data_IF_283035404885
#
_entry.id   IF_283035404885
#
_cell.length_a   1.000
_cell.length_b   1.000
_cell.length_c   1.000
_cell.angle_alpha   90.00
_cell.angle_beta   90.00
_cell.angle_gamma   90.00
#
_symmetry.space_group_name_H-M   'P 1'
#
loop_
_entity.id
_entity.type
_entity.pdbx_description
1 polymer ?
#
# COMPACT_ATOMS: atom_id res chain seq x y z
N UNK A 1 29.89 18.30 -7.99
CA UNK A 1 29.21 18.66 -6.89
C UNK A 1 28.46 17.44 -6.27
N UNK A 2 28.48 16.24 -5.54
CA UNK A 2 27.89 15.44 -4.61
C UNK A 2 26.47 15.61 -4.00
N UNK A 3 25.54 15.91 -4.80
CA UNK A 3 24.07 15.82 -4.08
C UNK A 3 24.09 14.56 -3.19
N UNK A 4 23.53 15.29 -1.83
CA UNK A 4 23.90 15.06 -0.95
C UNK A 4 21.72 14.82 -0.14
N UNK A 5 21.32 12.80 -0.73
CA UNK A 5 19.64 13.06 -0.48
C UNK A 5 19.89 12.90 1.48
N UNK A 6 19.80 13.90 2.33
CA UNK A 6 19.14 14.21 3.40
C UNK A 6 17.77 12.74 3.89
N UNK A 7 17.66 11.90 3.95
CA UNK A 7 16.87 11.41 4.03
C UNK A 7 16.61 10.89 5.89
N UNK A 8 16.15 11.35 6.87
CA UNK A 8 16.29 11.40 7.96
C UNK A 8 15.30 9.91 8.23
N UNK A 9 16.51 9.02 8.36
CA UNK A 9 16.29 7.52 8.84
C UNK A 9 16.21 7.36 10.31
N UNK A 10 16.67 8.58 11.20
CA UNK A 10 17.54 8.45 12.74
C UNK A 10 16.81 9.17 13.48
N UNK A 11 15.94 10.69 13.24
CA UNK A 11 15.48 11.27 14.71
C UNK A 11 13.99 11.25 14.14
N UNK A 12 13.64 9.88 15.44
CA UNK A 12 12.80 10.23 16.13
C UNK A 12 13.39 9.33 17.23
N UNK A 13 13.82 9.84 18.14
CA UNK A 13 13.97 10.24 19.77
C UNK A 13 12.56 9.44 20.64
N UNK A 14 12.05 8.74 20.39
CA UNK A 14 11.61 8.26 21.10
C UNK A 14 9.99 7.12 20.54
N UNK A 15 10.02 6.35 21.13
CA UNK A 15 8.82 5.33 21.00
C UNK A 15 7.37 5.44 19.97
N UNK A 16 8.24 5.18 18.53
CA UNK A 16 7.34 5.63 17.48
C UNK A 16 7.21 3.74 16.62
N UNK A 17 5.87 3.20 17.94
CA UNK A 17 5.36 1.90 18.01
C UNK A 17 4.33 2.25 16.56
N UNK A 18 4.00 1.14 15.85
CA UNK A 18 3.09 0.74 15.12
C UNK A 18 1.63 1.20 15.53
N UNK A 19 0.93 1.87 15.28
CA UNK A 19 -0.30 2.25 15.74
C UNK A 19 -1.25 1.17 15.03
N UNK A 20 -2.28 0.79 15.80
CA UNK A 20 -3.09 -0.09 15.40
C UNK A 20 -4.81 0.59 15.55
N UNK A 21 -5.59 1.08 14.77
CA UNK A 21 -6.85 1.35 15.43
C UNK A 21 -7.68 0.68 14.30
N UNK A 22 -8.95 0.53 15.17
CA UNK A 22 -9.84 -0.44 14.53
C UNK A 22 -11.18 1.07 13.93
N UNK A 23 -11.81 0.33 12.67
CA UNK A 23 -12.81 1.22 12.27
C UNK A 23 -13.72 0.25 11.98
N UNK A 24 -14.75 0.42 12.44
CA UNK A 24 -16.39 -0.55 12.14
C UNK A 24 -16.96 0.17 10.66
N UNK A 25 -17.37 -0.18 9.66
CA UNK A 25 -18.13 -0.27 8.87
C UNK A 25 -19.82 -0.16 9.65
N UNK A 26 -20.67 0.41 8.95
CA UNK A 26 -22.06 0.42 9.06
C UNK A 26 -22.97 -0.79 7.97
N UNK A 27 -23.83 -1.40 8.65
CA UNK A 27 -24.17 -2.55 8.44
C UNK A 27 -24.81 -2.41 7.12
N UNK A 28 -24.73 -3.34 6.33
CA UNK A 28 -24.92 -2.81 4.37
C UNK A 28 -26.51 -2.67 4.67
N UNK A 29 -27.36 -3.22 4.87
CA UNK A 29 -28.62 -2.81 5.12
C UNK A 29 -29.63 -1.49 5.59
N UNK A 30 -28.45 -0.80 5.87
CA UNK A 30 -28.18 0.37 7.13
C UNK A 30 -29.11 0.15 8.14
N UNK A 31 -29.58 -1.28 8.80
CA UNK A 31 -29.35 -1.66 10.33
C UNK A 31 -28.80 -1.20 11.19
N UNK A 32 -28.58 -0.67 12.60
CA UNK A 32 -27.59 -0.74 13.99
C UNK A 32 -26.81 -2.04 13.68
N UNK A 33 -26.07 -2.52 13.96
CA UNK A 33 -24.84 -3.16 14.51
C UNK A 33 -25.64 -3.86 15.99
N UNK A 34 -26.14 -5.19 16.08
CA UNK A 34 -26.67 -5.51 17.03
C UNK A 34 -26.42 -5.32 18.36
N UNK A 35 -26.97 -4.67 19.60
CA UNK A 35 -26.32 -4.06 21.05
C UNK A 35 -25.76 -5.56 21.45
N UNK A 36 -26.14 -6.35 21.43
CA UNK A 36 -25.97 -7.83 22.32
C UNK A 36 -24.27 -8.34 21.38
N UNK A 37 -24.13 -8.19 20.37
CA UNK A 37 -22.77 -8.70 20.17
C UNK A 37 -21.48 -7.93 20.51
N UNK A 38 -21.81 -6.48 20.92
CA UNK A 38 -20.35 -5.50 20.59
C UNK A 38 -20.59 -5.09 22.07
N UNK A 39 -19.81 -5.31 23.01
CA UNK A 39 -19.23 -4.33 24.34
C UNK A 39 -18.47 -3.15 23.97
N UNK A 40 -18.77 -1.89 24.25
CA UNK A 40 -18.07 -0.65 24.25
C UNK A 40 -18.59 -0.04 25.32
N UNK A 41 -17.48 0.24 26.23
CA UNK A 41 -17.54 1.28 27.74
C UNK A 41 -17.41 2.34 27.61
N UNK A 42 -18.17 3.66 27.62
CA UNK A 42 -17.68 5.24 27.74
C UNK A 42 -16.59 5.74 28.60
N UNK A 43 -15.71 4.57 29.58
CA UNK A 43 -14.72 4.62 30.16
C UNK A 43 -13.60 4.14 29.75
N UNK A 44 -13.61 3.15 28.41
CA UNK A 44 -12.68 2.34 28.17
C UNK A 44 -12.46 2.68 26.40
N UNK A 45 -13.01 3.63 25.76
CA UNK A 45 -13.24 3.87 24.47
C UNK A 45 -12.39 2.85 23.31
N UNK A 46 -10.95 3.10 23.78
CA UNK A 46 -10.54 1.99 22.66
C UNK A 46 -10.59 0.53 22.81
N UNK A 47 -11.10 -0.04 23.91
CA UNK A 47 -11.82 -1.26 24.31
C UNK A 47 -12.94 -1.70 23.47
N UNK A 48 -12.82 -3.01 23.06
CA UNK A 48 -13.94 -3.68 22.31
C UNK A 48 -13.82 -5.21 22.84
N UNK A 49 -15.30 -5.27 23.40
CA UNK A 49 -15.65 -6.83 23.76
C UNK A 49 -16.72 -7.48 22.58
N UNK A 50 -16.30 -8.23 21.78
CA UNK A 50 -17.25 -9.62 20.62
C UNK A 50 -17.56 -10.59 21.87
N UNK A 51 -19.14 -10.56 21.93
CA UNK A 51 -19.72 -11.17 22.38
C UNK A 51 -20.34 -12.76 22.20
N UNK A 52 -19.95 -13.66 21.93
CA UNK A 52 -20.07 -15.03 22.03
C UNK A 52 -21.69 -15.50 21.97
N UNK A 53 -22.87 -14.90 20.99
CA UNK A 53 -24.11 -14.66 21.43
C UNK A 53 -24.87 -16.04 21.06
N UNK A 54 -24.31 -16.51 20.48
CA UNK A 54 -24.75 -18.33 19.79
C UNK A 54 -23.80 -19.34 20.93
N UNK A 55 -23.05 -19.05 22.19
CA UNK A 55 -22.72 -19.85 22.93
C UNK A 55 -21.82 -21.20 22.12
N UNK A 56 -21.03 -20.69 21.19
CA UNK A 56 -20.51 -21.61 20.06
C UNK A 56 -18.75 -21.90 21.04
N UNK A 57 -18.46 -21.99 22.31
CA UNK A 57 -17.70 -22.52 23.21
C UNK A 57 -16.63 -21.64 23.08
N UNK A 58 -16.06 -20.59 22.14
CA UNK A 58 -15.54 -19.60 21.95
C UNK A 58 -15.14 -18.33 23.26
N UNK A 59 -16.40 -18.50 23.93
CA UNK A 59 -16.74 -16.82 25.11
C UNK A 59 -16.17 -15.84 24.31
N UNK A 60 -16.62 -15.33 25.82
CA UNK A 60 -16.18 -13.55 24.99
C UNK A 60 -14.88 -12.71 24.79
N UNK A 61 -14.49 -12.32 24.11
CA UNK A 61 -13.01 -11.67 23.25
C UNK A 61 -13.10 -10.15 23.95
N UNK A 62 -11.88 -10.18 24.63
CA UNK A 62 -11.59 -8.63 24.55
C UNK A 62 -10.35 -8.13 23.69
N UNK A 63 -10.45 -6.65 23.59
CA UNK A 63 -9.33 -6.48 22.55
C UNK A 63 -8.86 -5.09 23.06
N UNK A 64 -7.71 -4.54 22.90
CA UNK A 64 -7.56 -2.98 23.63
C UNK A 64 -6.55 -2.79 21.92
N UNK A 65 -6.82 -1.30 21.36
CA UNK A 65 -6.21 -0.40 20.21
C UNK A 65 -5.65 0.73 20.74
N UNK A 66 -5.05 1.40 19.81
CA UNK A 66 -4.85 3.04 19.92
C UNK A 66 -6.53 3.61 19.93
N UNK A 67 -6.82 3.42 19.24
CA UNK A 67 -8.13 3.82 19.13
C UNK A 67 -9.34 2.78 18.44
N UNK A 68 -10.37 3.23 18.60
CA UNK A 68 -11.81 1.94 17.76
C UNK A 68 -12.55 3.51 17.19
N UNK A 69 -12.44 3.46 15.91
CA UNK A 69 -13.44 4.17 15.63
C UNK A 69 -14.77 3.48 15.07
N UNK A 70 -16.19 4.20 15.14
CA UNK A 70 -17.44 3.44 14.95
C UNK A 70 -18.39 3.90 13.62
N UNK A 71 -19.44 3.17 13.62
CA UNK A 71 -20.28 3.56 11.89
C UNK A 71 -20.21 5.09 12.44
N UNK A 72 -20.56 5.90 13.20
CA UNK A 72 -20.58 7.37 13.11
C UNK A 72 -19.43 7.72 13.05
N UNK A 73 -17.92 7.36 12.99
CA UNK A 73 -16.97 8.26 12.40
C UNK A 73 -16.79 8.63 11.21
N UNK A 74 -16.78 9.87 11.03
CA UNK A 74 -16.61 10.67 9.66
C UNK A 74 -15.04 9.57 9.02
N UNK A 75 -14.79 10.02 7.51
CA UNK A 75 -13.83 10.16 6.75
C UNK A 75 -12.59 11.18 7.17
N UNK A 76 -12.87 12.21 7.32
CA UNK A 76 -12.85 13.43 7.99
C UNK A 76 -12.09 13.36 9.39
N UNK A 77 -12.72 13.08 10.40
CA UNK A 77 -12.39 12.28 12.11
C UNK A 77 -11.09 11.02 11.54
N UNK A 78 -11.72 10.38 11.24
CA UNK A 78 -10.50 9.42 10.38
C UNK A 78 -9.25 9.88 9.98
N UNK A 79 -9.22 10.83 9.00
CA UNK A 79 -8.25 11.10 8.77
C UNK A 79 -7.57 12.33 9.57
N UNK A 80 -7.81 12.68 10.42
CA UNK A 80 -7.05 13.93 11.32
C UNK A 80 -6.34 13.18 12.30
N UNK A 81 -7.39 12.37 12.60
CA UNK A 81 -6.50 11.30 14.03
C UNK A 81 -5.82 10.05 13.53
N UNK A 82 -5.33 9.39 11.93
CA UNK A 82 -4.53 8.65 11.70
C UNK A 82 -4.00 8.98 10.71
N UNK A 83 -4.00 10.03 9.62
CA UNK A 83 -2.99 9.70 7.97
C UNK A 83 -2.23 11.19 7.91
N UNK A 84 -3.03 12.26 8.65
CA UNK A 84 -2.83 13.36 8.83
C UNK A 84 -1.29 13.62 9.08
N UNK A 85 -0.80 12.93 10.24
CA UNK A 85 -0.01 12.88 11.11
C UNK A 85 1.78 11.93 10.43
N UNK A 86 0.97 11.29 9.36
CA UNK A 86 1.82 10.49 8.27
C UNK A 86 2.39 11.34 7.10
N UNK A 87 1.67 12.33 6.89
CA UNK A 87 1.47 13.33 6.02
C UNK A 87 2.82 14.29 6.35
N UNK A 88 2.54 15.01 7.52
CA UNK A 88 3.69 15.59 8.28
C UNK A 88 4.73 15.09 8.28
N UNK A 89 4.96 13.57 8.31
CA UNK A 89 6.08 13.14 8.59
C UNK A 89 6.57 12.77 7.37
N UNK A 90 6.21 12.68 6.28
CA UNK A 90 6.57 12.78 4.72
C UNK A 90 7.19 13.96 4.14
N UNK A 91 6.52 14.92 4.63
CA UNK A 91 7.19 16.56 4.68
C UNK A 91 8.43 16.51 5.44
N UNK A 92 8.77 15.78 6.29
CA UNK A 92 9.94 16.25 7.21
C UNK A 92 10.66 15.42 6.71
N UNK A 93 10.64 14.43 5.59
CA UNK A 93 11.84 13.48 5.16
C UNK A 93 11.59 12.10 5.76
N UNK A 94 10.55 11.58 6.41
CA UNK A 94 10.74 10.55 7.03
C UNK A 94 9.26 9.78 6.44
N UNK A 95 9.72 8.35 5.93
CA UNK A 95 8.91 7.68 5.56
C UNK A 95 7.56 6.78 6.18
N UNK A 96 6.46 7.14 5.97
CA UNK A 96 5.43 6.36 6.40
C UNK A 96 4.23 5.62 5.36
N UNK A 97 3.61 4.76 6.45
CA UNK A 97 2.77 3.96 5.84
C UNK A 97 1.46 3.73 6.31
N UNK A 98 0.32 3.85 5.92
CA UNK A 98 -1.28 3.58 6.39
C UNK A 98 -1.52 2.42 5.42
N UNK A 99 -1.81 1.50 5.73
CA UNK A 99 -2.76 0.09 5.01
C UNK A 99 -3.63 -0.29 6.06
N UNK A 100 -4.72 -0.60 5.14
CA UNK A 100 -6.13 -1.20 5.73
C UNK A 100 -5.76 -2.73 5.34
N UNK A 101 -6.60 -3.32 6.68
CA UNK A 101 -6.52 -4.52 6.97
C UNK A 101 -7.58 -5.10 7.20
N UNK A 102 -8.43 -6.76 7.09
CA UNK A 102 -9.55 -6.96 7.43
C UNK A 102 -10.36 -7.52 6.24
N UNK A 103 -11.13 -8.63 6.70
CA UNK A 103 -11.86 -9.33 5.34
C UNK A 103 -12.41 -9.02 4.26
N UNK A 104 -12.28 -9.77 3.15
CA UNK A 104 -13.31 -9.23 2.27
C UNK A 104 -14.76 -8.58 2.25
N UNK A 105 -15.00 -7.04 2.22
CA UNK A 105 -16.23 -6.62 2.30
C UNK A 105 -16.19 -5.57 3.48
N UNK A 106 -14.89 -5.61 4.19
CA UNK A 106 -14.89 -4.95 5.47
C UNK A 106 -15.36 -3.39 5.21
N UNK A 107 -14.83 -3.03 4.35
CA UNK A 107 -14.79 -1.34 3.52
C UNK A 107 -13.18 -0.75 3.55
N UNK A 108 -11.96 -1.85 3.76
CA UNK A 108 -10.93 -1.59 3.35
C UNK A 108 -10.57 -0.13 2.25
N UNK A 109 -10.80 -0.56 0.99
CA UNK A 109 -11.13 0.22 -0.15
C UNK A 109 -11.62 1.39 -0.02
N UNK A 110 -12.80 1.50 0.76
CA UNK A 110 -13.40 2.75 1.42
C UNK A 110 -12.81 3.69 2.41
N UNK A 111 -12.41 2.73 2.96
CA UNK A 111 -11.52 4.10 4.10
C UNK A 111 -10.08 4.38 3.25
N UNK A 112 -9.50 3.76 2.04
CA UNK A 112 -8.34 4.47 1.60
C UNK A 112 -8.55 5.15 0.36
N UNK A 113 -9.89 5.08 -0.10
CA UNK A 113 -10.07 5.67 -1.47
C UNK A 113 -11.26 6.44 -1.23
N UNK A 114 -12.61 5.82 -0.70
CA UNK A 114 -13.75 6.30 -0.63
C UNK A 114 -14.70 6.23 -2.21
N UNK A 115 -15.60 7.26 -1.59
CA UNK A 115 -16.08 7.51 -3.37
C UNK A 115 -16.06 8.62 -3.52
N UNK A 116 -15.76 9.03 -4.40
CA UNK A 116 -15.12 10.39 -5.47
C UNK A 116 -16.08 11.52 -5.49
N UNK A 117 -15.50 12.37 -5.09
CA UNK A 117 -16.33 13.56 -4.76
C UNK A 117 -17.28 13.63 -3.45
N UNK A 118 -17.05 14.72 -2.98
CA UNK A 118 -18.17 15.00 -1.89
C UNK A 118 -17.03 14.73 -0.34
N UNK A 119 -17.67 14.73 1.02
CA UNK A 119 -17.49 14.14 2.07
C UNK A 119 -16.84 12.92 2.81
N UNK A 120 -17.26 11.29 1.44
CA UNK A 120 -16.93 10.66 1.53
C UNK A 120 -15.51 10.18 0.99
N UNK A 121 -14.86 11.15 0.16
CA UNK A 121 -13.65 10.58 -0.02
C UNK A 121 -12.58 10.32 0.81
N UNK A 122 -11.98 9.19 0.66
CA UNK A 122 -10.89 8.45 1.39
C UNK A 122 -9.92 9.31 1.72
N UNK A 123 -9.19 8.23 3.08
CA UNK A 123 -7.65 8.45 3.60
C UNK A 123 -6.76 9.16 2.55
N UNK A 124 -6.74 8.50 1.58
CA UNK A 124 -5.48 8.85 0.29
C UNK A 124 -5.71 10.68 -0.44
N UNK A 125 -6.95 10.92 -0.54
CA UNK A 125 -7.42 11.99 -1.27
C UNK A 125 -7.75 12.97 0.02
N UNK A 126 -7.90 12.92 0.67
CA UNK A 126 -7.40 14.04 1.72
C UNK A 126 -6.02 14.40 2.56
N UNK A 127 -5.28 12.85 1.67
CA UNK A 127 -4.06 13.06 2.57
C UNK A 127 -3.29 13.80 1.31
N UNK A 128 -3.84 14.03 -0.06
CA UNK A 128 -2.95 14.73 -1.12
C UNK A 128 -3.37 16.16 -1.10
N UNK A 129 -4.71 16.46 -0.38
CA UNK A 129 -5.18 17.53 -0.08
C UNK A 129 -4.90 18.14 0.75
N UNK A 130 -4.43 17.53 1.52
CA UNK A 130 -3.30 18.33 2.67
C UNK A 130 -2.24 18.39 2.37
N UNK A 131 -1.37 17.84 1.79
CA UNK A 131 -0.57 17.92 1.54
C UNK A 131 -0.06 19.08 0.39
N UNK A 132 -1.07 19.12 -0.66
CA UNK A 132 -1.06 20.42 -1.23
C UNK A 132 -0.95 21.28 -0.36
N UNK A 133 -2.11 21.96 0.13
CA UNK A 133 -2.00 22.70 1.23
C UNK A 133 -1.14 23.60 1.85
N UNK A 134 -0.43 22.25 2.56
CA UNK A 134 1.03 22.33 2.88
C UNK A 134 1.86 22.38 2.64
N UNK A 135 2.40 22.59 1.21
CA UNK A 135 3.20 23.01 0.46
C UNK A 135 2.75 24.64 -0.11
N UNK A 136 1.88 24.67 -0.38
CA UNK A 136 1.44 26.46 -0.31
C UNK A 136 1.52 27.25 0.36
N UNK A 137 1.59 26.84 1.78
CA UNK A 137 1.61 27.84 2.94
C UNK A 137 3.24 27.57 3.28
N UNK A 138 3.76 26.78 2.60
CA UNK A 138 5.20 26.50 3.03
C UNK A 138 5.94 27.26 1.72
N UNK A 139 5.03 27.74 0.87
CA UNK A 139 6.02 28.80 -0.72
C UNK A 139 6.94 29.53 -0.19
N UNK A 140 6.76 30.25 1.13
CA UNK A 140 7.38 31.54 1.07
C UNK A 140 8.60 30.65 2.23
N UNK A 141 8.70 29.88 2.40
CA UNK A 141 10.33 28.88 2.43
C UNK A 141 11.50 29.08 1.37
N UNK A 142 12.36 28.89 1.69
CA UNK A 142 13.35 28.76 0.88
C UNK A 142 13.42 27.08 0.25
N UNK A 143 12.30 26.63 0.21
CA UNK A 143 12.38 25.07 -0.19
C UNK A 143 11.62 25.00 -1.66
N UNK A 144 11.97 24.59 -2.62
CA UNK A 144 11.24 23.68 -3.58
C UNK A 144 10.81 22.49 -3.44
N UNK A 145 9.33 22.13 -3.71
CA UNK A 145 8.58 20.99 -3.31
C UNK A 145 8.71 20.64 -4.58
N UNK A 146 8.87 19.04 -4.85
CA UNK A 146 8.25 18.42 -6.11
C UNK A 146 7.65 17.26 -5.73
N UNK A 147 6.59 17.22 -6.20
CA UNK A 147 5.78 15.78 -5.78
C UNK A 147 5.76 14.43 -7.06
N UNK A 148 6.41 13.59 -6.67
CA UNK A 148 5.93 12.36 -7.77
C UNK A 148 5.26 10.72 -7.05
N UNK A 149 4.23 10.46 -7.60
CA UNK A 149 3.35 9.93 -7.08
C UNK A 149 3.76 8.01 -8.20
N UNK A 150 3.79 7.21 -7.87
CA UNK A 150 3.21 5.78 -7.95
C UNK A 150 1.96 5.10 -7.78
N UNK A 151 2.10 4.42 -8.39
CA UNK A 151 0.90 3.38 -8.81
C UNK A 151 0.45 1.86 -8.69
N UNK A 152 0.86 1.13 -8.20
CA UNK A 152 0.93 -0.59 -8.28
C UNK A 152 0.15 -1.21 -7.69
N UNK A 153 -0.40 -2.51 -8.05
CA UNK A 153 -1.41 -3.40 -7.50
C UNK A 153 -0.08 -4.54 -7.73
N UNK A 154 -0.42 -5.67 -6.62
CA UNK A 154 -0.09 -7.09 -6.67
C UNK A 154 -1.29 -7.94 -6.35
N UNK A 155 -0.99 -8.86 -7.49
CA UNK A 155 -2.19 -9.67 -7.47
C UNK A 155 -1.85 -10.93 -8.16
N UNK A 156 -1.62 -12.04 -7.34
CA UNK A 156 -0.98 -13.84 -7.40
C UNK A 156 0.28 -13.02 -7.49
N UNK A 157 1.06 -12.57 -6.68
CA UNK A 157 2.54 -12.29 -6.49
C UNK A 157 2.86 -11.63 -7.71
N UNK A 158 2.13 -11.49 -8.58
CA UNK A 158 3.02 -10.47 -9.51
C UNK A 158 2.49 -9.31 -9.35
N UNK A 159 3.42 -7.95 -9.71
CA UNK A 159 3.89 -6.54 -9.50
C UNK A 159 3.00 -5.98 -10.61
N UNK A 160 2.06 -4.88 -10.58
CA UNK A 160 1.97 -4.45 -12.01
C UNK A 160 1.85 -3.26 -11.37
N UNK A 161 1.86 -2.28 -12.70
CA UNK A 161 2.14 -0.54 -12.88
C UNK A 161 0.46 -0.42 -13.17
N UNK A 162 -0.05 0.17 -12.53
CA UNK A 162 -1.16 0.84 -12.31
C UNK A 162 -1.86 2.44 -12.86
N UNK A 163 -0.54 2.78 -12.72
CA UNK A 163 -0.33 4.21 -13.35
C UNK A 163 0.28 4.70 -14.67
N UNK A 164 0.36 3.55 -15.32
CA UNK A 164 0.41 3.40 -16.51
C UNK A 164 -0.67 3.68 -17.76
N UNK A 165 -2.05 3.18 -16.95
CA UNK A 165 -3.25 3.68 -17.35
C UNK A 165 -3.29 4.67 -17.47
N UNK A 166 -2.91 6.21 -16.60
CA UNK A 166 -2.82 7.73 -16.62
C UNK A 166 -1.67 7.87 -17.68
N UNK A 167 -0.65 7.47 -17.89
CA UNK A 167 0.17 7.45 -19.00
C UNK A 167 -0.25 7.53 -20.61
N UNK A 168 -1.17 6.32 -20.51
CA UNK A 168 -1.92 6.23 -21.70
C UNK A 168 -2.79 6.89 -22.18
N UNK A 169 -3.65 7.46 -21.20
CA UNK A 169 -4.74 8.00 -21.48
C UNK A 169 -4.31 9.57 -21.80
N UNK A 170 -3.36 9.67 -21.29
CA UNK A 170 -2.67 11.60 -21.46
C UNK A 170 -1.98 11.57 -22.16
N UNK A 171 -1.14 10.95 -22.60
CA UNK A 171 0.20 10.61 -23.37
C UNK A 171 1.16 11.00 -23.03
N UNK A 172 1.62 11.77 -21.66
CA UNK A 172 2.45 11.96 -21.56
C UNK A 172 3.62 11.58 -21.23
N UNK A 173 4.46 12.01 -21.58
CA UNK A 173 5.97 11.18 -21.56
C UNK A 173 6.31 10.18 -20.21
N UNK A 174 6.59 9.18 -20.65
CA UNK A 174 6.93 8.35 -19.50
C UNK A 174 8.00 8.30 -19.05
N UNK A 175 8.09 8.16 -17.50
CA UNK A 175 9.17 8.41 -16.82
C UNK A 175 9.23 7.25 -15.87
N UNK A 176 10.30 6.24 -15.54
CA UNK A 176 10.81 4.94 -14.84
C UNK A 176 11.68 4.94 -14.23
N UNK A 177 11.42 4.03 -13.55
CA UNK A 177 12.04 4.18 -11.98
C UNK A 177 13.36 2.97 -12.76
N UNK A 178 14.44 3.36 -12.66
CA UNK A 178 15.51 2.64 -12.87
C UNK A 178 17.07 2.78 -11.75
N UNK A 179 16.34 3.39 -10.59
CA UNK A 179 17.28 3.27 -9.42
C UNK A 179 15.98 3.31 -8.09
N UNK A 180 16.83 3.72 -7.09
CA UNK A 180 16.04 4.12 -5.88
C UNK A 180 15.35 4.93 -6.06
N UNK A 181 13.94 5.69 -5.25
CA UNK A 181 13.55 7.00 -5.69
C UNK A 181 13.93 8.30 -5.82
N UNK A 182 15.00 8.25 -4.63
CA UNK A 182 16.22 9.13 -4.24
C UNK A 182 17.16 9.82 -5.42
N UNK A 183 17.85 8.33 -5.71
CA UNK A 183 18.98 8.57 -6.78
C UNK A 183 18.18 9.26 -8.17
N UNK A 184 17.20 8.09 -8.72
CA UNK A 184 16.37 8.34 -9.44
C UNK A 184 16.37 9.93 -9.72
N UNK A 185 15.56 10.08 -8.69
CA UNK A 185 15.18 12.04 -8.50
C UNK A 185 16.15 12.55 -9.26
N UNK A 186 17.62 12.70 -8.41
CA UNK A 186 18.76 13.32 -8.71
C UNK A 186 19.44 13.10 -10.14
N UNK A 187 19.18 12.12 -10.94
CA UNK A 187 19.26 12.20 -11.93
C UNK A 187 18.58 12.54 -12.96
N UNK A 188 17.36 12.82 -12.52
CA UNK A 188 16.78 13.63 -13.75
C UNK A 188 16.81 15.16 -13.97
N UNK A 189 17.65 15.68 -12.40
CA UNK A 189 17.79 16.78 -12.44
C UNK A 189 19.49 17.19 -12.92
N UNK A 190 20.05 16.67 -13.30
CA UNK A 190 21.26 16.78 -14.14
C UNK A 190 21.07 17.27 -15.56
N UNK A 191 21.74 18.61 -15.55
CA UNK A 191 21.54 19.02 -17.47
C UNK A 191 21.96 18.16 -18.20
N UNK A 192 21.88 17.91 -19.37
CA UNK A 192 22.33 16.42 -20.05
C UNK A 192 23.85 16.70 -20.48
N UNK A 193 24.98 16.35 -19.60
CA UNK A 193 26.20 16.16 -20.55
C UNK A 193 26.03 14.94 -21.22
N UNK A 194 26.25 15.68 -22.44
CA UNK A 194 26.18 15.28 -23.66
C UNK A 194 26.96 13.24 -23.30
N UNK A 195 26.25 12.55 -23.72
CA UNK A 195 26.59 11.02 -23.92
C UNK A 195 28.25 11.37 -24.74
N UNK A 196 29.06 11.23 -24.27
CA UNK A 196 30.59 10.89 -24.63
C UNK A 196 30.23 9.29 -24.69
N UNK A 197 30.35 8.77 -25.65
CA UNK A 197 30.55 7.68 -25.79
C UNK A 197 31.98 7.06 -25.30
N UNK A 198 31.85 6.54 -24.00
CA UNK A 198 33.59 5.75 -23.37
C UNK A 198 33.16 4.38 -23.82
N UNK A 199 34.35 4.89 -24.82
CA UNK A 199 35.10 3.27 -25.67
C UNK A 199 36.11 3.18 -24.40
N UNK A 200 35.61 1.81 -23.78
CA UNK A 200 36.35 0.70 -23.32
C UNK A 200 36.10 -0.79 -22.74
N UNK A 201 36.22 -1.39 -23.68
CA UNK A 201 35.88 -2.75 -22.96
C UNK A 201 34.52 -3.37 -22.59
N UNK A 202 34.57 -4.84 -23.79
CA UNK A 202 33.49 -5.36 -24.01
C UNK A 202 33.35 -6.17 -22.81
N UNK A 203 32.19 -6.27 -21.97
CA UNK A 203 31.59 -7.40 -21.36
C UNK A 203 30.26 -7.37 -20.87
N UNK A 204 29.22 -7.46 -22.34
CA UNK A 204 28.21 -7.47 -22.33
C UNK A 204 27.04 -7.03 -21.00
N UNK A 205 27.14 -5.94 -20.96
CA UNK A 205 25.43 -5.29 -20.21
C UNK A 205 24.41 -5.18 -22.04
N UNK A 206 23.59 -5.69 -22.33
CA UNK A 206 22.66 -5.73 -22.74
C UNK A 206 21.89 -4.95 -22.56
N UNK A 207 21.78 -3.26 -22.80
CA UNK A 207 21.16 -2.19 -22.53
C UNK A 207 20.36 -1.99 -23.99
N UNK A 208 18.91 -3.49 -23.06
CA UNK A 208 17.82 -3.32 -24.12
C UNK A 208 17.30 -2.19 -23.92
N UNK A 209 16.64 -0.98 -24.71
CA UNK A 209 15.88 -0.18 -24.74
C UNK A 209 14.63 -0.61 -23.90
N UNK A 210 13.98 -0.12 -22.95
CA UNK A 210 12.69 0.01 -22.08
C UNK A 210 12.02 -0.69 -23.16
N UNK A 211 11.27 -1.95 -23.52
CA UNK A 211 10.53 -2.40 -24.30
C UNK A 211 9.81 -1.05 -24.62
N UNK A 212 9.28 -0.93 -25.98
CA UNK A 212 8.20 -0.11 -26.86
C UNK A 212 7.15 -0.35 -25.79
N UNK A 213 6.77 1.41 -25.45
CA UNK A 213 5.42 1.41 -25.28
C UNK A 213 4.08 0.30 -26.12
N UNK A 214 4.18 -0.17 -26.93
CA UNK A 214 3.13 -0.79 -27.77
C UNK A 214 3.04 -2.59 -27.13
N UNK A 215 4.03 -3.02 -26.33
CA UNK A 215 3.88 -5.02 -25.61
C UNK A 215 3.73 -4.59 -24.38
N UNK A 216 3.19 -3.46 -23.76
CA UNK A 216 2.45 -3.30 -22.04
C UNK A 216 1.28 -3.87 -22.20
N UNK A 217 1.95 -5.84 -22.00
CA UNK A 217 0.30 -6.69 -21.27
C UNK A 217 0.42 -6.30 -19.93
N UNK A 218 -0.96 -5.89 -19.50
CA UNK A 218 -0.69 -5.47 -18.14
C UNK A 218 -0.92 -6.99 -17.49
N UNK A 219 -2.02 -7.89 -18.78
CA UNK A 219 -2.51 -9.68 -17.70
C UNK A 219 -1.17 -10.16 -17.44
N UNK A 220 -0.22 -10.17 -18.19
CA UNK A 220 1.05 -11.00 -17.62
C UNK A 220 2.43 -10.17 -16.95
N UNK A 221 2.02 -8.75 -17.04
CA UNK A 221 3.22 -7.77 -16.35
C UNK A 221 3.62 -8.40 -14.68
N UNK A 222 4.91 -7.98 -14.68
CA UNK A 222 5.26 -8.75 -13.28
C UNK A 222 6.37 -7.95 -13.48
N UNK A 223 6.59 -6.98 -12.45
CA UNK A 223 7.76 -5.55 -12.52
C UNK A 223 8.79 -6.28 -11.09
N UNK A 224 10.11 -6.57 -11.56
CA UNK A 224 10.60 -6.73 -10.49
C UNK A 224 11.23 -5.54 -9.89
N UNK A 225 11.25 -6.31 -8.12
CA UNK A 225 11.88 -6.00 -7.05
C UNK A 225 13.09 -5.81 -7.10
N UNK A 226 14.09 -4.94 -6.77
CA UNK A 226 15.56 -4.33 -6.95
C UNK A 226 16.02 -3.80 -5.71
N UNK A 227 17.06 -3.39 -5.32
CA UNK A 227 17.85 -3.42 -3.56
C UNK A 227 18.94 -2.36 -4.77
N UNK A 228 19.08 -1.02 -4.20
CA UNK A 228 20.07 -0.37 -4.06
C UNK A 228 21.59 -0.67 -3.29
N UNK A 229 22.59 -0.01 -3.36
CA UNK A 229 24.16 -1.25 -2.53
C UNK A 229 23.73 -0.61 -1.33
N UNK A 230 22.31 0.46 -0.99
CA UNK A 230 22.54 0.96 0.22
C UNK A 230 21.49 -0.02 1.01
N UNK A 231 20.60 -1.37 0.07
CA UNK A 231 19.47 -1.75 0.87
C UNK A 231 18.30 -1.39 0.40
N UNK A 232 18.15 -0.14 0.08
CA UNK A 232 16.68 0.40 -0.52
C UNK A 232 16.39 -0.16 -1.25
N UNK A 233 14.59 -0.77 -1.06
CA UNK A 233 14.43 -1.55 -1.77
C UNK A 233 13.71 -0.47 -2.79
N UNK A 234 13.46 -0.62 -4.12
CA UNK A 234 12.50 -0.28 -5.50
C UNK A 234 12.10 -1.16 -6.27
N UNK A 235 11.01 -0.72 -7.11
CA UNK A 235 10.32 -1.18 -8.57
C UNK A 235 11.07 -0.72 -9.72
N UNK A 236 11.85 -1.64 -10.43
CA UNK A 236 12.51 -1.29 -11.61
C UNK A 236 11.46 -1.58 -12.61
N UNK A 237 11.25 -0.21 -13.42
CA UNK A 237 10.91 0.17 -14.68
C UNK A 237 9.41 0.60 -14.10
N UNK A 238 9.31 1.07 -12.72
CA UNK A 238 7.79 1.55 -12.27
C UNK A 238 7.46 2.93 -13.14
N UNK A 239 6.00 3.03 -13.33
CA UNK A 239 6.10 4.49 -13.56
C UNK A 239 5.80 5.45 -12.43
N UNK A 240 6.64 6.65 -12.84
CA UNK A 240 6.84 7.75 -11.40
C UNK A 240 6.49 8.95 -12.14
N UNK A 241 5.51 9.29 -11.99
CA UNK A 241 4.53 10.49 -12.37
C UNK A 241 4.91 11.64 -11.47
N UNK A 242 5.29 12.99 -11.91
CA UNK A 242 5.73 14.06 -11.30
C UNK A 242 4.16 15.06 -11.37
N UNK A 243 3.37 15.55 -9.99
CA UNK A 243 2.00 16.27 -10.12
C UNK A 243 2.14 17.53 -9.98
N UNK A 244 1.13 18.04 -10.51
CA UNK A 244 1.41 19.68 -9.99
C UNK A 244 0.00 20.37 -9.23
N UNK A 245 -0.87 19.22 -9.23
CA UNK A 245 -1.68 19.60 -8.79
C UNK A 245 -2.55 18.57 -8.16
N UNK A 246 -3.72 18.14 -7.26
CA UNK A 246 -4.18 17.42 -7.13
C UNK A 246 -5.54 16.69 -7.27
N UNK A 247 -6.16 17.36 -8.43
CA UNK A 247 -6.95 17.08 -9.32
C UNK A 247 -6.34 15.96 -10.25
N UNK A 248 -4.70 16.16 -10.70
CA UNK A 248 -3.69 14.76 -11.70
C UNK A 248 -3.57 13.84 -10.89
N UNK A 249 -3.57 14.06 -9.48
CA UNK A 249 -3.03 12.85 -8.65
C UNK A 249 -4.22 12.15 -8.50
N UNK A 250 -5.76 12.71 -8.32
CA UNK A 250 -6.75 12.23 -8.23
C UNK A 250 -7.29 11.25 -9.47
N UNK A 251 -6.85 11.79 -10.70
CA UNK A 251 -6.97 11.62 -11.75
C UNK A 251 -6.40 10.11 -12.38
N UNK A 252 -5.04 10.33 -11.68
CA UNK A 252 -4.05 9.33 -11.53
C UNK A 252 -4.64 7.61 -10.67
N UNK A 253 -5.30 8.40 -9.70
CA UNK A 253 -5.69 7.13 -8.96
C UNK A 253 -7.25 6.88 -9.48
N UNK A 254 -8.17 7.20 -10.04
CA UNK A 254 -9.10 7.26 -10.86
C UNK A 254 -8.66 6.12 -12.05
N UNK A 255 -7.47 6.63 -12.70
CA UNK A 255 -7.44 5.88 -13.92
C UNK A 255 -6.84 4.59 -13.61
N UNK A 256 -6.24 4.36 -12.19
CA UNK A 256 -5.63 2.60 -11.78
C UNK A 256 -6.65 2.09 -11.52
N UNK A 257 -7.72 2.58 -10.74
CA UNK A 257 -8.52 1.81 -10.27
C UNK A 257 -9.41 1.53 -11.10
N UNK A 258 -9.90 2.29 -12.06
CA UNK A 258 -10.86 1.90 -13.37
C UNK A 258 -9.87 0.84 -14.08
N UNK A 259 -8.60 0.76 -14.50
CA UNK A 259 -7.63 -0.46 -14.98
C UNK A 259 -7.94 -1.74 -14.01
N UNK A 260 -7.97 -1.35 -12.58
CA UNK A 260 -8.14 -2.23 -11.75
C UNK A 260 -9.75 -3.09 -11.85
N UNK A 261 -10.70 -2.07 -11.84
CA UNK A 261 -12.03 -2.89 -11.65
C UNK A 261 -12.18 -3.36 -13.43
N UNK A 262 -11.95 -2.91 -14.19
CA UNK A 262 -11.95 -3.31 -16.05
C UNK A 262 -11.22 -4.69 -15.82
N UNK A 263 -9.97 -5.19 -14.86
CA UNK A 263 -9.73 -6.67 -15.16
C UNK A 263 -10.42 -7.54 -13.83
N UNK A 264 -11.52 -6.87 -13.13
CA UNK A 264 -12.49 -7.53 -12.32
C UNK A 264 -13.42 -8.18 -12.84
N UNK A 265 -14.21 -7.00 -14.03
CA UNK A 265 -14.97 -7.03 -14.70
C UNK A 265 -14.84 -8.63 -15.60
N UNK A 266 -13.91 -8.89 -16.25
CA UNK A 266 -13.20 -9.98 -17.30
C UNK A 266 -13.23 -11.35 -16.47
N UNK A 267 -13.04 -10.77 -15.07
CA UNK A 267 -13.14 -12.47 -14.44
C UNK A 267 -13.95 -12.62 -12.90
N UNK A 268 -14.75 -12.01 -12.62
CA UNK A 268 -15.95 -11.58 -11.55
C UNK A 268 -15.20 -10.46 -10.75
N UNK A 269 -15.82 -10.47 -10.05
CA UNK A 269 -15.70 -9.24 -8.72
C UNK A 269 -14.24 -9.79 -7.42
N UNK A 270 -13.31 -8.59 -8.41
CA UNK A 270 -11.97 -8.76 -7.81
C UNK A 270 -11.11 -7.33 -7.02
N UNK A 271 -12.08 -6.49 -6.48
CA UNK A 271 -11.80 -5.33 -6.00
C UNK A 271 -10.89 -5.69 -4.36
N UNK A 272 -11.58 -7.00 -3.75
CA UNK A 272 -10.97 -7.45 -3.11
C UNK A 272 -9.86 -8.38 -3.18
N UNK A 273 -9.35 -8.64 -4.02
CA UNK A 273 -8.09 -10.04 -4.48
C UNK A 273 -7.14 -9.51 -4.91
N UNK A 274 -6.58 -8.34 -5.00
CA UNK A 274 -5.19 -7.35 -5.25
C UNK A 274 -4.82 -6.52 -4.26
N UNK A 275 -3.73 -6.54 -3.56
CA UNK A 275 -3.39 -5.58 -3.10
C UNK A 275 -3.05 -4.25 -3.63
N UNK A 276 -3.10 -2.78 -3.44
CA UNK A 276 -2.73 -1.72 -4.31
C UNK A 276 -1.69 -0.92 -3.49
N UNK A 277 -1.07 -0.42 -3.56
CA UNK A 277 -0.07 0.26 -2.92
C UNK A 277 -0.02 1.40 -3.79
N UNK A 278 -0.39 2.65 -3.26
CA UNK A 278 0.02 4.23 -3.95
C UNK A 278 0.93 4.65 -3.23
N UNK A 279 1.64 5.21 -3.92
CA UNK A 279 3.25 6.06 -2.77
C UNK A 279 3.18 7.34 -3.49
N UNK A 280 3.32 8.14 -2.37
CA UNK A 280 3.54 9.52 -2.88
C UNK A 280 5.29 9.83 -2.27
N UNK A 281 5.64 10.23 -3.54
CA UNK A 281 6.94 10.93 -3.23
C UNK A 281 7.41 12.35 -2.71
N UNK A 282 7.83 12.59 -1.75
CA UNK A 282 7.60 14.35 -1.12
C UNK A 282 9.69 14.74 -1.17
N UNK A 283 9.68 15.26 -2.61
CA UNK A 283 11.51 16.14 -2.80
C UNK A 283 11.27 17.13 -2.21
N UNK A 284 12.28 18.24 -1.53
CA UNK A 284 12.55 18.85 -1.12
C UNK A 284 13.92 19.53 -1.32
N UNK A 285 13.99 20.67 -2.16
CA UNK A 285 15.50 20.96 -2.26
C UNK A 285 15.25 22.23 -1.74
N UNK A 286 16.53 22.48 -0.90
CA UNK A 286 16.40 23.90 -0.32
C UNK A 286 17.44 24.56 -1.37
N UNK A 287 16.94 25.60 -1.77
CA UNK A 287 17.38 26.97 -2.87
C UNK A 287 18.64 27.47 -2.12
N UNK A 288 19.98 27.34 -2.79
CA UNK A 288 21.31 27.50 -2.38
C UNK A 288 22.13 26.62 -1.61
N UNK A 289 21.35 25.60 -2.17
CA UNK A 289 21.89 24.12 -1.28
C UNK A 289 21.38 22.65 -2.76
N UNK A 290 22.80 21.72 -2.00
CA UNK A 290 22.63 20.40 -3.15
C UNK A 290 21.68 19.62 -2.49
N UNK A 291 21.52 20.02 -1.24
CA UNK A 291 20.71 18.93 -0.06
C UNK A 291 19.23 19.03 -0.42
N UNK A 292 18.78 17.75 -0.54
CA UNK A 292 17.27 17.15 -1.07
C UNK A 292 16.87 16.42 0.42
N UNK A 293 15.72 16.39 0.65
CA UNK A 293 15.09 16.09 1.74
C UNK A 293 13.91 15.05 0.94
N UNK A 294 14.38 13.82 1.75
CA UNK A 294 13.04 12.97 0.21
C UNK A 294 12.12 12.14 1.61
N UNK A 295 11.42 12.02 1.51
CA UNK A 295 9.56 11.35 2.28
C UNK A 295 8.82 10.57 1.57
N UNK A 296 8.58 9.56 2.37
CA UNK A 296 7.52 8.80 1.33
C UNK A 296 5.97 8.50 1.84
N UNK A 297 5.12 8.57 1.34
CA UNK A 297 4.16 8.32 1.99
C UNK A 297 3.24 6.78 1.25
N UNK A 298 3.46 5.87 1.65
CA UNK A 298 2.81 4.65 1.35
C UNK A 298 1.13 4.47 1.51
N UNK A 299 0.13 4.64 0.69
CA UNK A 299 -1.04 4.17 1.08
C UNK A 299 -1.76 3.00 0.39
N UNK A 300 -1.98 2.24 1.56
CA UNK A 300 -2.26 0.74 1.08
C UNK A 300 -3.81 0.08 1.23
N UNK A 301 -4.28 -0.50 0.34
CA UNK A 301 -5.58 -1.02 0.21
C UNK A 301 -5.20 -2.54 0.33
N UNK A 302 -4.95 -3.67 0.70
CA UNK A 302 -4.75 -4.56 1.32
C UNK A 302 -6.18 -5.81 0.70
N UNK A 303 -5.71 -6.78 0.41
CA UNK A 303 -6.43 -7.57 -0.50
C UNK A 303 -7.27 -8.09 0.82
N UNK A 304 -8.50 -8.18 0.68
CA UNK A 304 -9.42 -8.86 1.88
C UNK A 304 -9.45 -10.64 2.27
N UNK A 305 -8.86 -11.18 3.42
CA UNK A 305 -8.54 -12.04 3.46
C UNK A 305 -10.07 -13.23 3.02
N UNK A 306 -10.34 -14.56 2.75
CA UNK A 306 -11.48 -14.84 2.90
C UNK A 306 -11.76 -16.17 3.60
N UNK A 307 -12.27 -16.27 4.92
CA UNK A 307 -12.61 -17.63 5.51
C UNK A 307 -13.62 -18.29 5.06
N UNK A 308 -12.77 -18.86 4.12
CA UNK A 308 -13.73 -20.41 3.39
C UNK A 308 -13.04 -21.26 3.73
N UNK A 309 -13.27 -21.57 4.96
CA UNK A 309 -12.75 -23.02 5.25
C UNK A 309 -12.53 -24.12 4.63
N UNK A 310 -13.47 -24.29 3.50
CA UNK A 310 -13.53 -25.27 2.52
C UNK A 310 -12.38 -25.23 1.68
N UNK A 311 -12.01 -23.55 1.24
CA UNK A 311 -10.99 -23.51 0.61
C UNK A 311 -9.65 -23.46 1.15
N UNK A 312 -9.66 -22.93 2.36
CA UNK A 312 -8.19 -23.30 3.03
C UNK A 312 -7.76 -24.95 3.13
N UNK A 313 -8.91 -25.52 3.69
CA UNK A 313 -8.77 -27.14 3.88
C UNK A 313 -7.97 -27.92 2.33
N UNK A 314 -8.76 -27.03 1.13
CA UNK A 314 -8.09 -27.74 -0.10
C UNK A 314 -6.81 -27.28 -0.56
N UNK A 315 -6.76 -26.04 -0.27
CA UNK A 315 -5.18 -25.65 0.03
C UNK A 315 -3.95 -26.31 1.01
N UNK A 316 -4.35 -27.10 1.90
CA UNK A 316 -3.64 -27.34 3.09
C UNK A 316 -3.10 -29.05 2.74
N UNK A 317 -4.75 -29.63 2.46
CA UNK A 317 -4.49 -30.93 1.44
C UNK A 317 -3.20 -30.91 0.42
N UNK A 318 -3.39 -29.66 -0.77
CA UNK A 318 -2.63 -29.53 -2.04
C UNK A 318 -1.01 -29.18 -1.19
N UNK A 319 -0.67 -29.02 0.25
CA UNK A 319 0.83 -28.91 -0.02
C UNK A 319 1.47 -29.94 1.18
N UNK A 320 0.57 -31.15 1.98
CA UNK A 320 0.83 -32.13 2.13
C UNK A 320 1.21 -33.54 1.32
N UNK A 321 1.17 -33.43 0.19
CA UNK A 321 1.27 -34.24 -1.14
C UNK A 321 0.64 -35.69 -0.93
N UNK A 322 -0.33 -35.26 -0.03
CA UNK A 322 -0.45 -36.99 0.52
C UNK A 322 -1.93 -37.21 0.25
N UNK A 323 -2.85 -35.89 -0.81
CA UNK A 323 -4.07 -36.68 -1.68
C UNK A 323 -4.24 -36.30 -2.91
N UNK A 324 -4.17 -37.21 -3.85
CA UNK A 324 -4.54 -37.40 -5.32
C UNK A 324 -5.72 -37.15 -4.55
N UNK A 325 -6.43 -35.55 -5.15
CA UNK A 325 -8.12 -35.61 -5.07
C UNK A 325 -8.06 -35.99 -6.57
N UNK A 326 -9.37 -37.25 -6.56
CA UNK A 326 -9.56 -37.91 -8.26
C UNK A 326 -9.37 -35.99 -8.94
N UNK A 327 -8.51 -36.45 -10.06
CA UNK A 327 -9.15 -35.46 -11.07
C UNK A 327 -10.19 -35.20 -12.03
N UNK A 328 -11.57 -35.57 -11.51
CA UNK A 328 -13.08 -35.46 -11.96
C UNK A 328 -13.71 -33.96 -11.53
N UNK A 329 -13.61 -33.79 -10.37
CA UNK A 329 -14.18 -32.29 -9.62
C UNK A 329 -13.31 -31.14 -10.25
N UNK A 330 -12.41 -31.42 -10.12
CA UNK A 330 -11.10 -30.25 -10.54
C UNK A 330 -11.34 -29.73 -12.06
N UNK A 331 -12.43 -30.21 -13.10
CA UNK A 331 -12.86 -30.30 -13.92
C UNK A 331 -13.74 -28.88 -14.05
N UNK A 332 -14.07 -29.01 -13.03
CA UNK A 332 -15.02 -27.45 -12.70
C UNK A 332 -14.52 -26.47 -12.60
N UNK A 333 -14.52 -25.79 -13.93
CA UNK A 333 -14.09 -24.10 -14.07
C UNK A 333 -12.58 -24.12 -14.17
N UNK A 334 -12.09 -23.46 -15.00
CA UNK A 334 -10.60 -22.39 -15.29
C UNK A 334 -10.88 -21.55 -13.84
N UNK A 335 -11.56 -20.91 -14.08
CA UNK A 335 -12.34 -19.89 -12.47
C UNK A 335 -11.90 -20.65 -11.15
N UNK A 336 -12.54 -21.74 -11.11
CA UNK A 336 -12.18 -22.05 -9.77
C UNK A 336 -10.88 -22.33 -9.15
N UNK A 337 -9.60 -22.86 -10.42
CA UNK A 337 -8.23 -22.64 -9.93
C UNK A 337 -7.87 -21.51 -10.00
N UNK A 338 -8.21 -20.53 -10.09
CA UNK A 338 -7.51 -18.80 -10.40
C UNK A 338 -7.74 -18.67 -9.12
N UNK A 339 -8.82 -18.78 -8.51
CA UNK A 339 -9.54 -18.27 -7.24
C UNK A 339 -9.08 -18.90 -6.06
N UNK A 340 -8.34 -20.09 -6.41
CA UNK A 340 -8.08 -20.68 -5.38
C UNK A 340 -6.17 -20.19 -5.19
N UNK A 341 -6.02 -20.11 -6.30
CA UNK A 341 -4.40 -19.42 -6.24
C UNK A 341 -4.53 -17.70 -5.72
N UNK A 342 -5.65 -17.28 -6.21
CA UNK A 342 -5.82 -15.63 -5.70
C UNK A 342 -6.01 -15.73 -3.85
N UNK A 343 -6.68 -16.52 -3.50
CA UNK A 343 -6.80 -16.83 -2.04
C UNK A 343 -5.40 -16.95 -1.23
N UNK A 344 -5.09 -17.89 -1.86
CA UNK A 344 -3.50 -18.32 -1.31
C UNK A 344 -2.77 -17.35 -1.19
N UNK A 345 -2.72 -16.53 -2.25
CA UNK A 345 -1.26 -15.08 -2.36
C UNK A 345 -1.95 -14.52 -1.71
N UNK A 346 -3.03 -13.95 -1.46
CA UNK A 346 -3.62 -13.34 -0.28
C UNK A 346 -3.39 -13.53 0.86
N UNK A 347 -3.35 -14.80 1.50
CA UNK A 347 -3.42 -15.25 2.63
C UNK A 347 -2.31 -15.15 3.24
N UNK A 348 -1.33 -15.75 2.45
CA UNK A 348 0.37 -15.71 2.61
C UNK A 348 0.63 -14.39 2.27
N UNK A 349 0.99 -13.50 1.75
CA UNK A 349 1.40 -12.32 2.04
C UNK A 349 0.40 -11.50 3.07
N UNK A 350 -0.69 -11.46 3.93
CA UNK A 350 -1.10 -11.38 4.70
C UNK A 350 -0.58 -11.58 6.16
N UNK A 351 -0.33 -12.48 5.92
CA UNK A 351 0.38 -13.38 7.19
C UNK A 351 2.06 -12.89 6.97
N UNK A 352 2.28 -12.97 5.95
CA UNK A 352 3.83 -12.01 5.95
C UNK A 352 4.13 -10.80 6.48
N UNK A 353 2.98 -9.66 6.12
CA UNK A 353 2.84 -8.86 6.84
C UNK A 353 2.64 -9.06 8.79
N UNK A 354 1.54 -10.08 8.70
CA UNK A 354 1.34 -10.01 10.41
C UNK A 354 2.90 -10.35 11.29
N UNK A 355 3.50 -11.40 10.56
CA UNK A 355 4.92 -11.46 11.36
C UNK A 355 5.95 -10.31 11.25
N UNK A 356 5.98 -9.75 10.28
CA UNK A 356 6.98 -8.66 10.21
C UNK A 356 6.43 -7.17 10.77
N UNK A 357 4.93 -6.75 11.33
CA UNK A 357 4.15 -6.00 12.49
C UNK A 357 4.81 -6.89 13.89
N UNK A 358 4.63 -7.79 13.91
CA UNK A 358 5.11 -9.01 15.26
C UNK A 358 6.80 -8.71 15.75
N UNK A 359 7.12 -8.64 14.30
CA UNK A 359 8.79 -8.53 14.76
C UNK A 359 9.80 -7.33 14.97
N UNK A 360 8.59 -6.42 14.49
CA UNK A 360 8.88 -4.67 14.79
C UNK A 360 9.07 -4.44 16.31
N UNK A 361 7.89 -5.39 17.09
CA UNK A 361 7.46 -4.84 18.07
C UNK A 361 8.83 -5.23 19.04
N UNK A 362 9.87 -4.04 19.91
CA UNK A 362 10.45 -4.37 20.27
C UNK A 362 10.86 -5.55 21.76
N UNK A 363 9.18 -6.04 22.26
CA UNK A 363 9.26 -6.62 23.34
C UNK A 363 9.40 -8.08 22.63
N UNK A 364 8.78 -8.19 21.28
CA UNK A 364 8.71 -10.15 20.75
C UNK A 364 10.03 -10.96 20.62
N UNK A 365 11.32 -10.41 21.21
CA UNK A 365 12.13 -11.26 21.16
C UNK A 365 12.66 -11.66 19.88
N UNK A 366 11.69 -10.95 18.41
CA UNK A 366 12.60 -11.55 17.10
C UNK A 366 13.80 -10.12 17.15
N UNK A 367 15.04 -11.70 16.15
CA UNK A 367 16.09 -10.66 16.01
C UNK A 367 16.51 -10.32 14.34
N UNK A 368 15.61 -10.91 13.85
CA UNK A 368 15.61 -11.00 12.72
C UNK A 368 13.58 -10.36 11.78
N UNK A 369 13.62 -9.19 10.81
CA UNK A 369 12.53 -8.99 10.37
C UNK A 369 12.18 -9.58 8.95
N UNK A 370 11.31 -10.33 8.99
CA UNK A 370 11.26 -11.30 7.71
C UNK A 370 10.60 -10.74 6.30
N UNK A 371 11.15 -9.23 5.81
CA UNK A 371 10.82 -8.92 5.04
C UNK A 371 10.19 -9.36 3.43
N UNK A 372 11.37 -10.18 3.59
CA UNK A 372 11.52 -11.58 2.27
C UNK A 372 10.51 -12.50 1.94
N UNK A 373 9.09 -12.69 3.47
CA UNK A 373 8.58 -13.48 3.06
C UNK A 373 7.12 -13.36 2.30
N UNK A 374 7.16 -12.48 1.70
CA UNK A 374 6.53 -11.69 0.30
C UNK A 374 6.92 -10.75 -0.15
N UNK A 375 6.12 -10.49 -1.64
CA UNK A 375 6.74 -9.01 -2.22
C UNK A 375 6.22 -8.01 -1.76
N UNK A 376 5.12 -8.28 -0.77
CA UNK A 376 4.58 -7.02 -0.02
C UNK A 376 5.19 -6.38 0.88
N UNK A 377 5.77 -7.44 1.40
CA UNK A 377 6.61 -7.12 2.79
C UNK A 377 7.98 -6.07 2.54
N UNK A 378 8.41 -6.60 1.44
CA UNK A 378 9.49 -6.31 0.61
C UNK A 378 9.30 -5.18 -0.05
N UNK A 379 7.98 -4.62 -0.11
CA UNK A 379 7.94 -3.45 -1.28
C UNK A 379 7.84 -2.21 -0.26
N UNK A 380 7.24 -2.36 1.36
CA UNK A 380 6.58 -1.94 2.15
C UNK A 380 7.94 -1.93 3.23
N UNK A 381 9.71 -2.09 2.96
CA UNK A 381 10.36 -2.45 3.63
C UNK A 381 11.08 -1.18 4.29
N UNK A 382 10.66 -0.35 3.32
CA UNK A 382 11.26 1.09 3.20
C UNK A 382 10.06 1.91 4.75
N UNK A 383 9.01 1.74 4.73
CA UNK A 383 8.05 2.29 5.70
C UNK A 383 7.80 1.36 6.41
N UNK A 384 8.02 0.16 6.45
CA UNK A 384 7.44 -0.36 7.72
C UNK A 384 8.71 -0.76 8.95
N UNK A 385 9.85 -0.58 8.19
CA UNK A 385 10.86 -0.53 9.00
C UNK A 385 11.53 0.57 9.71
N UNK A 386 11.32 1.48 9.22
CA UNK A 386 11.60 3.11 9.51
C UNK A 386 10.60 3.51 10.75
N UNK A 387 10.60 3.09 11.59
CA UNK A 387 9.95 3.25 12.82
C UNK A 387 8.57 4.17 12.80
N UNK A 388 8.00 4.46 11.69
CA UNK A 388 6.50 5.06 11.46
C UNK A 388 5.52 4.53 10.73
N UNK A 389 4.65 3.52 11.35
CA UNK A 389 4.05 2.75 10.57
C UNK A 389 1.74 2.87 11.25
N UNK A 390 1.33 3.40 10.41
CA UNK A 390 0.16 3.53 10.37
C UNK A 390 -0.88 2.33 10.89
N UNK A 391 -0.52 1.24 11.21
CA UNK A 391 -1.82 0.55 10.48
C UNK A 391 -3.49 0.24 11.18
N UNK A 392 -4.44 0.63 10.15
CA UNK A 392 -5.76 0.90 9.90
C UNK A 392 -6.47 -0.51 9.66
N UNK A 393 -7.09 -0.64 11.18
CA UNK A 393 -7.63 -2.49 10.76
C UNK A 393 -9.33 -2.50 10.33
N UNK A 394 -10.26 -2.23 9.48
CA UNK A 394 -11.31 -2.17 9.06
C UNK A 394 -11.74 -3.92 9.30
N UNK A 395 -12.26 -3.64 10.67
CA UNK A 395 -13.17 -4.64 10.88
C UNK A 395 -14.15 -5.08 10.10
N UNK A 396 -14.75 -6.31 8.91
CA UNK A 396 -15.62 -6.61 9.00
C UNK A 396 -16.65 -7.33 10.27
N UNK A 397 -17.63 -7.16 10.61
CA UNK A 397 -18.71 -7.80 10.97
C UNK A 397 -19.02 -7.99 10.17
N UNK A 398 -19.49 -9.62 9.71
CA UNK A 398 -20.66 -10.24 8.88
C UNK A 398 -21.44 -9.90 9.18
N UNK A 399 -22.61 -9.64 9.09
CA UNK A 399 -23.98 -10.11 9.69
C UNK A 399 -24.79 -10.70 8.04
#
# INVERSE_FOLDING_TARGET
MDHKVTTDYTRLLGNANVKVYVRARPCADGQQAPEDMFERKKETPNNIVIKDTERMQYGNHAFSFDHVYWTDTTQDTLFEQTSKCLVDYALKGINSCCFAYGQTGSGKTFSIFGEPGGEKVGLLSRSIEYLFDMIQRQTSNSKEVTLVVSFLEIYCDRVRDLARAYLKKTGRPSSYQTSSSAEWFLRQQQPQQQQIPRTESATSFSSIPPKAEEDYDYEKANFEIHEDAQGRVFVKDLSMITVSSREEADAIVQCGLKLRSTHETKMNAVSSRSHTVFTIHVFQRVRDSDEVIYGMLNMVDLAGYVFDFSAVLAAQFLTKGTLKFRSERLKKSESDGQRLKEALHINSSLSAVGKVVMSLDPESGYNYIPYRDSKLTRLLQNSIGSFVSGACLPIKFTF
#
